data_IF_199145199155
#
_entry.id   IF_199145199155
#
_cell.length_a   1.000
_cell.length_b   1.000
_cell.length_c   1.000
_cell.angle_alpha   90.00
_cell.angle_beta   90.00
_cell.angle_gamma   90.00
#
_symmetry.space_group_name_H-M   'P 1'
#
loop_
_entity.id
_entity.type
_entity.pdbx_description
1 polymer ?
#
# COMPACT_ATOMS: atom_id res chain seq x y z
N UNK A 1 -17.55 9.73 0.55
CA UNK A 1 -16.71 9.55 -0.60
C UNK A 1 -15.29 9.08 -0.05
N UNK A 2 -14.79 7.90 -1.33
CA UNK A 2 -13.80 7.38 0.10
C UNK A 2 -12.69 6.12 -0.55
N UNK A 3 -12.97 5.87 -1.98
CA UNK A 3 -12.17 5.21 -2.97
C UNK A 3 -10.99 6.06 -2.86
N UNK A 4 -9.82 5.76 -2.69
CA UNK A 4 -8.38 6.49 -3.20
C UNK A 4 -7.82 5.41 -3.68
N UNK A 5 -6.84 5.68 -4.57
CA UNK A 5 -5.97 4.97 -5.28
C UNK A 5 -4.65 5.55 -5.50
N UNK A 6 -3.48 5.15 -5.31
CA UNK A 6 -2.20 5.60 -5.49
C UNK A 6 -1.21 4.54 -6.43
N UNK A 7 -0.81 5.21 -7.80
CA UNK A 7 0.34 4.64 -8.39
C UNK A 7 1.65 5.39 -8.50
N UNK A 8 2.59 4.34 -8.34
CA UNK A 8 4.39 4.87 -8.61
C UNK A 8 5.06 3.88 -9.49
N UNK A 9 5.81 4.86 -10.78
CA UNK A 9 6.12 4.53 -11.64
C UNK A 9 7.46 4.37 -11.63
N UNK A 10 8.43 3.33 -11.21
CA UNK A 10 9.53 3.48 -10.94
C UNK A 10 11.06 3.33 -12.30
N UNK A 11 9.82 3.00 -13.43
CA UNK A 11 10.74 2.46 -14.65
C UNK A 11 9.34 1.74 -15.48
N UNK A 12 10.13 1.57 -16.75
CA UNK A 12 9.25 1.49 -18.24
C UNK A 12 8.08 0.00 -17.59
N UNK A 13 9.10 -0.90 -17.06
CA UNK A 13 8.63 -2.68 -16.47
C UNK A 13 8.51 -2.82 -15.00
N UNK A 14 8.51 -1.35 -14.09
CA UNK A 14 8.38 -1.83 -12.59
C UNK A 14 7.95 -0.43 -12.52
N UNK A 15 6.66 -1.14 -11.81
CA UNK A 15 5.47 0.29 -11.58
C UNK A 15 4.46 -0.53 -10.56
N UNK A 16 3.94 0.22 -9.43
CA UNK A 16 2.65 -0.33 -8.79
C UNK A 16 2.06 0.91 -8.58
N UNK A 17 0.47 -0.19 -8.46
CA UNK A 17 -0.89 0.68 -7.84
C UNK A 17 -1.59 -0.16 -6.72
N UNK A 18 -1.72 0.85 -5.94
CA UNK A 18 -2.65 0.41 -4.68
C UNK A 18 -4.16 0.82 -4.60
N UNK A 19 -4.66 0.16 -4.34
CA UNK A 19 -6.49 0.70 -3.99
C UNK A 19 -6.61 0.73 -2.52
N UNK A 20 -7.18 1.54 -1.78
CA UNK A 20 -7.71 2.08 -1.16
C UNK A 20 -9.06 2.44 -1.29
N UNK A 21 -9.98 1.77 0.12
CA UNK A 21 -11.10 1.71 0.16
C UNK A 21 -11.39 1.96 2.19
N UNK A 22 -12.05 3.02 2.73
CA UNK A 22 -12.08 4.01 3.88
C UNK A 22 -10.79 3.44 4.27
N UNK A 23 -9.86 4.45 3.45
CA UNK A 23 -8.63 4.44 4.39
C UNK A 23 -8.24 3.01 4.54
N UNK A 24 -8.37 1.92 4.35
CA UNK A 24 -7.61 0.55 4.21
C UNK A 24 -7.11 0.24 2.91
N UNK A 25 -6.17 -0.22 2.98
CA UNK A 25 -5.69 -1.19 1.84
C UNK A 25 -6.95 -1.88 1.31
N UNK A 26 -7.04 -2.50 0.21
CA UNK A 26 -7.87 -3.42 -0.08
C UNK A 26 -7.19 -4.30 -1.81
N UNK A 27 -6.20 -3.77 -2.15
CA UNK A 27 -5.57 -4.60 -3.09
C UNK A 27 -4.25 -3.45 -3.39
N UNK A 28 -3.22 -4.49 -4.77
CA UNK A 28 -2.16 -3.66 -5.33
C UNK A 28 -2.05 -4.02 -6.29
N UNK A 29 -1.66 -4.30 -7.16
CA UNK A 29 -1.17 -4.58 -8.50
C UNK A 29 0.15 -4.10 -8.45
N UNK A 30 1.30 -5.19 -8.44
CA UNK A 30 2.63 -4.39 -8.59
C UNK A 30 3.73 -5.72 -10.01
N UNK A 31 4.47 -4.71 -10.52
CA UNK A 31 4.67 -5.15 -11.59
C UNK A 31 6.21 -4.71 -11.75
N UNK A 32 6.79 -5.45 -12.49
CA UNK A 32 8.43 -5.39 -12.11
C UNK A 32 8.91 -6.55 -10.80
N UNK A 33 8.87 -5.41 -9.88
CA UNK A 33 9.25 -5.99 -8.66
C UNK A 33 8.20 -6.60 -7.85
N UNK A 34 8.03 -7.95 -7.31
CA UNK A 34 6.82 -8.78 -6.37
C UNK A 34 7.41 -8.81 -4.82
N UNK A 35 8.42 -8.37 -4.52
CA UNK A 35 8.78 -8.40 -3.21
C UNK A 35 8.42 -8.25 -1.68
N UNK A 36 7.32 -6.88 -2.10
CA UNK A 36 6.33 -6.38 -1.56
C UNK A 36 4.79 -6.93 -0.89
N UNK A 37 4.76 -8.17 -2.30
CA UNK A 37 3.76 -8.59 -2.14
C UNK A 37 2.88 -9.03 -1.14
N UNK A 38 3.96 -9.85 -0.28
CA UNK A 38 3.58 -10.27 0.73
C UNK A 38 3.26 -9.19 2.06
N UNK A 39 3.87 -8.49 1.76
CA UNK A 39 3.42 -7.12 2.87
C UNK A 39 2.14 -6.55 2.75
N UNK A 40 2.16 -6.03 1.28
CA UNK A 40 0.28 -5.86 1.10
C UNK A 40 -0.46 -6.62 1.40
N UNK A 41 -0.29 -8.18 1.79
CA UNK A 41 -1.37 -8.76 1.31
C UNK A 41 -1.21 -9.51 3.10
N UNK A 42 -0.63 -8.52 4.03
CA UNK A 42 -0.66 -9.00 5.12
C UNK A 42 -1.37 -7.84 5.44
N UNK A 43 -1.27 -6.33 5.26
CA UNK A 43 -1.90 -5.01 5.83
C UNK A 43 -3.02 -5.20 5.41
N UNK A 44 -3.37 -5.82 3.98
CA UNK A 44 -4.95 -6.15 3.92
C UNK A 44 -6.00 -7.19 4.90
N UNK A 45 -4.92 -8.18 5.30
CA UNK A 45 -5.43 -9.33 6.02
C UNK A 45 -5.74 -8.84 7.50
N UNK A 46 -4.79 -7.63 8.10
CA UNK A 46 -5.04 -6.60 9.43
C UNK A 46 -5.99 -5.58 9.21
N UNK A 47 -6.30 -5.12 7.98
CA UNK A 47 -7.64 -3.97 7.64
C UNK A 47 -6.35 -2.89 8.18
N UNK A 48 -5.53 -2.88 8.35
CA UNK A 48 -4.57 -1.57 8.68
C UNK A 48 -4.97 -0.09 6.99
N UNK A 49 -5.06 0.78 8.21
CA UNK A 49 -5.32 2.36 7.72
C UNK A 49 -4.20 2.61 7.20
N UNK A 50 -3.71 2.62 5.86
CA UNK A 50 -2.25 3.43 5.30
C UNK A 50 -2.74 4.01 4.33
N UNK A 51 -3.80 4.51 3.86
CA UNK A 51 -3.75 5.59 3.16
C UNK A 51 -3.22 6.78 3.28
N UNK A 52 -3.22 6.99 3.86
CA UNK A 52 -2.36 8.47 4.24
C UNK A 52 -1.05 8.24 4.53
N UNK A 53 -0.21 7.12 4.11
CA UNK A 53 0.98 6.50 4.40
C UNK A 53 1.17 6.51 2.74
N UNK A 54 1.08 6.61 1.38
CA UNK A 54 1.05 6.55 0.57
C UNK A 54 2.38 6.33 -0.05
N UNK A 55 3.39 7.48 0.48
CA UNK A 55 4.76 7.48 0.19
C UNK A 55 5.50 6.54 0.99
N UNK A 56 5.17 6.09 2.47
CA UNK A 56 6.06 4.77 2.71
C UNK A 56 5.40 3.59 2.05
N UNK A 57 4.14 3.25 1.44
CA UNK A 57 3.93 2.21 0.70
C UNK A 57 4.38 1.94 -0.55
N UNK A 58 4.64 3.09 -1.04
CA UNK A 58 5.06 3.27 -2.69
C UNK A 58 7.02 3.15 -2.40
N UNK A 59 7.42 3.12 -1.08
CA UNK A 59 8.82 2.58 -1.08
C UNK A 59 9.67 1.90 -1.38
N UNK A 60 10.28 1.31 -2.12
CA UNK A 60 10.81 -0.01 -2.61
C UNK A 60 10.83 -1.24 -1.33
N UNK A 61 11.55 -0.69 -0.22
CA UNK A 61 11.29 -1.75 0.41
C UNK A 61 10.91 -0.98 1.94
N UNK A 62 9.13 -0.71 2.13
CA UNK A 62 8.40 -0.18 3.25
C UNK A 62 8.21 -1.51 4.36
N UNK A 63 8.26 -0.69 5.41
CA UNK A 63 7.58 -1.89 6.20
C UNK A 63 6.38 -2.04 6.61
N UNK A 64 5.36 -3.15 6.91
CA UNK A 64 3.84 -3.34 7.09
C UNK A 64 3.91 -2.62 8.76
N UNK A 65 4.60 -3.32 9.33
CA UNK A 65 4.88 -3.45 11.10
C UNK A 65 4.92 -1.58 11.11
N UNK A 66 5.70 -0.82 10.31
CA UNK A 66 6.23 0.48 10.95
C UNK A 66 5.10 1.49 10.50
N UNK A 67 3.95 0.96 9.28
CA UNK A 67 2.84 1.51 9.41
C UNK A 67 2.20 2.25 10.62
N UNK A 68 1.93 2.67 11.12
CA UNK A 68 1.68 3.10 12.34
C UNK A 68 -0.06 2.98 12.11
N UNK A 69 -0.71 2.33 13.00
CA UNK A 69 -1.90 2.29 12.56
C UNK A 69 -2.51 3.85 13.53
N UNK A 70 -2.84 4.58 12.58
CA UNK A 70 -3.44 5.77 13.50
C UNK A 70 -4.91 5.21 14.11
N UNK A 71 -4.81 4.55 14.57
CA UNK A 71 -6.13 3.90 15.41
C UNK A 71 -6.41 5.65 16.33
N UNK A 72 -7.52 6.24 15.19
CA UNK A 72 -8.04 7.66 16.19
C UNK A 72 -9.57 6.87 17.25
N UNK A 73 -8.74 6.73 18.57
CA UNK A 73 -9.53 6.32 19.92
C UNK A 73 -10.47 7.13 20.02
#
# INVERSE_FOLDING_TARGET
MGDDECEEKYSETEWRRLSFKDGKLIGGVLIGDIAPQGKYKDLIRNEVECADQKEILLEKDFDPDKLAPQQEQ
#
